data_IF_572770595150
#
_entry.id   IF_572770595150
#
_cell.length_a   1.000
_cell.length_b   1.000
_cell.length_c   1.000
_cell.angle_alpha   90.00
_cell.angle_beta   90.00
_cell.angle_gamma   90.00
#
_symmetry.space_group_name_H-M   'P 1'
#
loop_
_entity.id
_entity.type
_entity.pdbx_description
1 polymer ?
#
# COMPACT_ATOMS: atom_id res chain seq x y z
N UNK A 1 -0.14 -29.38 9.86
CA UNK A 1 0.66 -28.45 9.68
C UNK A 1 0.53 -26.96 8.82
N UNK A 2 -0.42 -26.21 8.93
CA UNK A 2 -0.51 -25.33 8.31
C UNK A 2 0.81 -24.23 7.42
N UNK A 3 0.61 -24.26 6.39
CA UNK A 3 2.04 -23.40 5.70
C UNK A 3 2.39 -22.35 5.90
N UNK A 4 1.29 -21.38 7.18
CA UNK A 4 1.13 -20.19 7.59
C UNK A 4 2.78 -20.45 8.98
N UNK A 5 2.40 -22.19 9.53
CA UNK A 5 3.29 -21.94 10.59
C UNK A 5 4.67 -21.69 9.91
N UNK A 6 5.16 -22.33 8.96
CA UNK A 6 6.65 -22.45 8.24
C UNK A 6 7.36 -21.22 7.58
N UNK A 7 6.49 -20.02 7.17
CA UNK A 7 6.85 -19.05 7.31
C UNK A 7 7.69 -18.03 7.81
N UNK A 8 7.63 -18.18 9.52
CA UNK A 8 8.03 -17.76 10.10
C UNK A 8 8.85 -18.27 11.28
N UNK A 9 9.04 -19.59 11.28
CA UNK A 9 9.60 -20.40 12.18
C UNK A 9 11.06 -20.15 11.85
N UNK A 10 11.60 -19.34 11.21
CA UNK A 10 12.97 -18.88 11.27
C UNK A 10 13.36 -17.59 11.33
N UNK A 11 12.49 -16.83 11.61
CA UNK A 11 12.77 -15.34 11.47
C UNK A 11 13.49 -14.88 12.96
N UNK A 12 14.29 -13.87 12.30
CA UNK A 12 15.39 -13.16 13.80
C UNK A 12 15.10 -11.70 13.37
N UNK A 13 14.62 -11.24 14.81
CA UNK A 13 14.26 -9.32 14.83
C UNK A 13 15.94 -8.86 14.14
N UNK A 14 15.81 -7.59 13.94
CA UNK A 14 16.90 -7.03 13.50
C UNK A 14 16.92 -5.54 13.86
N UNK A 15 17.93 -5.26 14.49
CA UNK A 15 16.83 -3.86 15.10
C UNK A 15 17.83 -2.63 14.08
N UNK A 16 18.47 -2.74 13.45
CA UNK A 16 19.99 -2.27 12.43
C UNK A 16 19.56 -1.89 11.33
N UNK A 17 18.03 -2.37 10.53
CA UNK A 17 17.20 -2.28 9.37
C UNK A 17 18.19 -1.19 8.34
N UNK A 18 18.42 -2.05 6.95
CA UNK A 18 19.00 -1.87 5.94
C UNK A 18 18.78 -0.22 5.53
N UNK A 19 19.92 0.93 5.89
CA UNK A 19 19.70 2.07 5.03
C UNK A 19 18.05 2.37 5.69
N UNK A 20 18.35 4.02 5.08
CA UNK A 20 16.36 4.84 5.41
C UNK A 20 15.59 3.76 5.05
N UNK A 21 14.61 3.97 6.47
CA UNK A 21 13.10 3.66 5.71
C UNK A 21 13.09 4.10 4.71
N UNK A 22 12.60 3.60 3.08
CA UNK A 22 12.11 4.09 2.07
C UNK A 22 10.83 4.53 1.82
N UNK A 23 10.36 5.64 3.02
CA UNK A 23 9.69 5.94 2.88
C UNK A 23 9.44 7.54 2.91
N UNK A 24 9.83 7.61 1.58
CA UNK A 24 9.73 9.16 0.94
C UNK A 24 8.12 9.48 1.54
N UNK A 25 7.80 9.79 2.45
CA UNK A 25 6.41 10.26 2.67
C UNK A 25 6.01 11.97 3.03
N UNK A 26 5.02 12.45 2.04
CA UNK A 26 4.48 13.89 2.06
C UNK A 26 2.80 13.70 2.73
N UNK A 27 2.36 12.72 3.06
CA UNK A 27 1.46 11.95 3.50
C UNK A 27 1.13 11.51 5.31
N UNK A 28 0.02 11.68 5.52
CA UNK A 28 -0.28 10.86 6.89
C UNK A 28 -0.18 9.72 7.45
N UNK A 29 1.14 9.56 7.80
CA UNK A 29 1.98 8.11 8.14
C UNK A 29 0.52 6.79 8.28
N UNK A 30 0.53 5.59 7.87
CA UNK A 30 -0.06 4.66 8.71
C UNK A 30 -0.01 4.72 10.05
N UNK A 31 -1.40 4.40 10.23
CA UNK A 31 -2.03 4.33 11.72
C UNK A 31 -1.10 3.22 12.60
N UNK A 32 0.27 3.54 13.65
CA UNK A 32 0.95 2.48 14.01
C UNK A 32 0.49 1.96 14.98
N UNK A 33 -1.03 1.87 15.60
CA UNK A 33 -1.31 1.09 16.43
C UNK A 33 -2.44 -0.05 15.57
N UNK A 34 -2.81 0.32 14.43
CA UNK A 34 -3.24 -0.66 13.24
C UNK A 34 -2.40 -1.87 13.36
N UNK A 35 -0.74 -1.36 12.77
CA UNK A 35 0.13 -2.01 12.24
C UNK A 35 0.88 -2.71 13.36
N UNK A 36 1.01 -2.10 14.45
CA UNK A 36 1.04 -3.23 15.72
C UNK A 36 0.34 -4.04 15.78
N UNK A 37 -0.75 -3.95 15.62
CA UNK A 37 -2.07 -4.98 16.28
C UNK A 37 -1.88 -5.90 15.03
N UNK A 38 -1.69 -5.67 13.26
CA UNK A 38 -1.64 -6.67 13.08
C UNK A 38 -0.41 -7.55 13.30
N UNK A 39 0.60 -7.15 13.74
CA UNK A 39 2.00 -8.18 14.05
C UNK A 39 1.35 -8.92 15.02
N UNK A 40 0.83 -8.25 16.26
CA UNK A 40 0.29 -9.17 17.35
C UNK A 40 -0.31 -10.18 16.98
N UNK A 41 -1.43 -9.75 15.90
CA UNK A 41 -2.62 -11.19 15.83
C UNK A 41 -1.66 -11.90 14.85
N UNK A 42 -0.84 -11.59 14.09
CA UNK A 42 0.21 -12.68 12.87
C UNK A 42 1.34 -13.30 14.12
N UNK A 43 1.14 -12.68 15.06
CA UNK A 43 2.62 -13.62 16.37
C UNK A 43 3.43 -13.90 15.97
N UNK A 44 4.08 -12.82 14.93
CA UNK A 44 5.02 -11.39 14.66
C UNK A 44 5.68 -10.56 14.95
N UNK A 45 7.32 -9.85 14.71
CA UNK A 45 7.17 -8.20 15.10
C UNK A 45 7.03 -7.65 13.68
N UNK A 46 6.55 -6.14 13.81
CA UNK A 46 6.48 -5.52 13.10
C UNK A 46 7.33 -5.54 11.85
N UNK A 47 9.00 -5.77 12.24
CA UNK A 47 10.27 -6.11 11.55
C UNK A 47 10.78 -7.21 11.77
N UNK A 48 11.64 -7.81 10.56
CA UNK A 48 12.14 -9.45 10.67
C UNK A 48 13.07 -9.56 9.66
N UNK A 49 13.54 -10.62 9.74
CA UNK A 49 14.44 -11.21 8.70
C UNK A 49 13.81 -12.21 8.42
N UNK A 50 13.47 -12.31 7.56
CA UNK A 50 12.53 -13.76 6.95
C UNK A 50 14.08 -15.06 6.83
N UNK A 51 13.70 -16.83 6.49
CA UNK A 51 14.38 -17.37 6.30
C UNK A 51 15.51 -17.48 4.92
N UNK A 52 15.14 -16.52 4.09
CA UNK A 52 15.89 -16.22 2.78
C UNK A 52 16.57 -15.14 2.95
N UNK A 53 16.68 -14.48 4.27
CA UNK A 53 17.73 -12.95 4.81
C UNK A 53 17.07 -11.59 4.55
N UNK A 54 15.81 -12.01 3.52
CA UNK A 54 14.97 -10.79 3.19
C UNK A 54 14.65 -9.97 4.86
N UNK A 55 14.77 -8.60 4.96
CA UNK A 55 14.47 -7.79 5.48
C UNK A 55 13.22 -7.26 5.03
N UNK A 56 11.72 -7.67 6.04
CA UNK A 56 10.51 -7.95 6.07
C UNK A 56 10.16 -6.48 7.08
N UNK A 57 9.47 -5.74 6.04
CA UNK A 57 8.52 -4.55 7.31
C UNK A 57 7.39 -4.53 6.87
N UNK A 58 6.39 -4.49 7.88
CA UNK A 58 4.94 -4.39 7.48
C UNK A 58 4.43 -2.74 7.76
N UNK A 59 4.46 -1.90 6.63
CA UNK A 59 4.44 -0.80 6.49
C UNK A 59 3.22 -0.22 6.19
N UNK A 60 1.98 -1.10 6.16
CA UNK A 60 0.87 -0.59 6.73
C UNK A 60 -0.42 -1.77 7.29
N UNK A 61 -1.18 -1.76 7.86
CA UNK A 61 -2.34 -2.75 7.81
C UNK A 61 -4.20 -2.14 8.52
N UNK A 62 -4.64 -2.74 8.31
CA UNK A 62 -5.96 -2.88 8.20
C UNK A 62 -6.88 -4.00 8.93
N UNK A 63 -7.58 -4.36 9.63
CA UNK A 63 -8.08 -5.32 10.30
C UNK A 63 -10.20 -4.93 9.96
N UNK A 64 -10.59 -5.99 9.46
CA UNK A 64 -11.74 -6.42 9.53
C UNK A 64 -12.74 -5.98 10.99
N UNK A 65 -14.00 -5.48 10.61
CA UNK A 65 -14.77 -6.23 12.12
C UNK A 65 -15.19 -7.83 12.12
N UNK A 66 -14.92 -8.56 11.38
CA UNK A 66 -14.82 -10.10 11.39
C UNK A 66 -13.41 -11.07 11.75
N UNK A 67 -12.42 -10.07 12.02
CA UNK A 67 -11.08 -10.55 11.98
C UNK A 67 -10.18 -10.90 11.05
N UNK A 68 -10.30 -10.72 9.68
CA UNK A 68 -9.55 -10.53 8.57
C UNK A 68 -8.74 -9.33 8.32
N UNK A 69 -7.02 -9.85 8.72
CA UNK A 69 -6.17 -8.89 7.82
C UNK A 69 -5.73 -8.73 6.79
N UNK A 70 -6.09 -7.09 6.26
CA UNK A 70 -5.20 -6.69 5.24
C UNK A 70 -4.25 -6.04 5.59
N UNK A 71 -3.26 -6.14 5.11
CA UNK A 71 -1.40 -5.08 5.14
C UNK A 71 -1.00 -5.27 3.95
N UNK A 72 0.07 -4.17 4.01
CA UNK A 72 1.15 -3.87 2.89
C UNK A 72 2.62 -4.86 3.53
N UNK A 73 3.37 -5.24 3.35
CA UNK A 73 4.50 -5.52 3.59
C UNK A 73 5.63 -4.79 2.38
N UNK A 74 6.61 -4.68 3.22
CA UNK A 74 8.30 -4.35 2.49
C UNK A 74 9.01 -5.07 2.39
N UNK A 75 9.69 -6.10 1.27
CA UNK A 75 10.63 -7.51 1.67
C UNK A 75 12.10 -6.41 0.66
N UNK A 76 13.39 -6.51 1.37
CA UNK A 76 14.57 -5.75 1.02
C UNK A 76 15.34 -6.80 1.12
N UNK A 77 16.28 -6.69 0.46
CA UNK A 77 17.45 -7.90 0.46
C UNK A 77 18.88 -7.26 -0.47
N UNK A 78 19.98 -6.91 0.71
CA UNK A 78 21.03 -6.67 -0.25
C UNK A 78 21.72 -7.57 -1.08
N UNK A 79 21.64 -8.46 -2.08
CA UNK A 79 21.83 -9.58 -2.62
C UNK A 79 23.47 -9.25 -3.58
N UNK A 80 23.86 -8.16 -2.96
CA UNK A 80 25.85 -7.92 -3.53
C UNK A 80 26.12 -6.99 -4.63
N UNK A 81 27.12 -7.12 -5.60
CA UNK A 81 27.36 -6.30 -6.51
C UNK A 81 26.82 -7.12 -7.59
N UNK A 82 25.97 -6.01 -8.52
CA UNK A 82 25.85 -6.10 -10.02
C UNK A 82 26.86 -6.42 -10.83
N UNK A 83 27.70 -7.42 -11.72
CA UNK A 83 28.27 -7.33 -12.21
C UNK A 83 28.05 -6.84 -13.70
N UNK A 84 26.84 -6.82 -14.56
CA UNK A 84 26.62 -6.23 -15.14
C UNK A 84 25.96 -4.55 -15.19
N UNK A 85 26.65 -3.94 -13.76
CA UNK A 85 26.29 -2.46 -13.59
C UNK A 85 27.12 -1.68 -13.25
N UNK A 86 27.75 -0.37 -13.05
CA UNK A 86 28.76 0.56 -12.63
C UNK A 86 28.95 0.16 -11.48
N UNK A 87 29.54 -0.92 -10.77
CA UNK A 87 29.88 -1.47 -9.30
C UNK A 87 28.73 -1.48 -8.43
N UNK A 88 27.94 -0.92 -8.95
CA UNK A 88 26.73 -0.90 -7.52
C UNK A 88 25.96 -2.03 -6.95
N UNK A 89 26.04 -1.74 -5.31
CA UNK A 89 25.52 -3.08 -5.03
C UNK A 89 23.64 -2.46 -5.32
N UNK A 90 22.90 -3.94 -5.43
CA UNK A 90 22.06 -4.14 -6.16
C UNK A 90 20.64 -4.52 -4.53
N UNK A 91 19.86 -4.24 -4.24
CA UNK A 91 18.90 -4.34 -3.06
C UNK A 91 17.89 -5.26 -4.25
N UNK A 92 17.46 -6.23 -3.91
CA UNK A 92 16.33 -6.49 -4.66
C UNK A 92 14.96 -6.07 -3.40
N UNK A 93 14.20 -5.57 -4.10
CA UNK A 93 12.99 -4.82 -3.32
C UNK A 93 11.92 -5.40 -3.69
N UNK A 94 10.57 -5.92 -2.74
CA UNK A 94 9.41 -6.59 -3.27
C UNK A 94 8.52 -5.80 -2.30
N UNK A 95 7.12 -5.18 -2.72
CA UNK A 95 6.30 -4.92 -2.23
C UNK A 95 4.95 -5.57 -2.23
N UNK A 96 4.61 -6.15 -1.36
CA UNK A 96 3.24 -6.96 -1.24
C UNK A 96 1.87 -7.05 -0.76
N UNK A 97 0.37 -6.88 -0.96
CA UNK A 97 -0.42 -6.61 -0.25
C UNK A 97 -0.77 -8.17 -0.11
N UNK A 98 -1.19 -8.36 1.27
CA UNK A 98 -1.78 -9.78 1.52
C UNK A 98 -3.31 -9.66 1.90
N UNK A 99 -3.78 -10.72 2.29
CA UNK A 99 -5.12 -10.69 2.96
C UNK A 99 -4.99 -12.07 3.85
N UNK A 100 -5.21 -12.00 5.23
CA UNK A 100 -5.27 -12.83 5.55
C UNK A 100 -6.89 -13.01 6.26
N UNK A 101 -7.22 -14.36 6.00
CA UNK A 101 -8.71 -14.44 6.49
C UNK A 101 -8.85 -14.94 8.12
N UNK A 102 -9.54 -14.77 8.71
CA UNK A 102 -9.64 -15.35 9.96
C UNK A 102 -9.58 -16.79 10.51
N UNK A 103 -9.95 -17.42 8.74
CA UNK A 103 -10.25 -19.20 8.45
C UNK A 103 -8.89 -19.61 8.66
N UNK A 104 -8.00 -18.80 8.48
CA UNK A 104 -6.39 -19.07 7.81
C UNK A 104 -5.96 -18.95 6.79
N UNK A 105 -6.90 -18.71 5.75
CA UNK A 105 -6.52 -18.41 4.69
C UNK A 105 -5.23 -17.09 4.00
N UNK A 106 -4.45 -17.16 3.20
CA UNK A 106 -3.53 -16.58 3.21
C UNK A 106 -3.59 -15.89 1.51
N UNK A 107 -3.65 -14.76 0.78
CA UNK A 107 -3.63 -14.28 0.05
C UNK A 107 -2.49 -13.36 -0.47
N UNK A 108 -1.80 -13.39 -1.39
CA UNK A 108 -1.18 -12.34 -1.21
C UNK A 108 0.01 -12.20 -2.95
N UNK A 109 -0.15 -10.93 -3.29
CA UNK A 109 0.38 -10.71 -4.36
C UNK A 109 1.63 -9.44 -4.24
N UNK A 110 1.99 -8.77 -5.20
CA UNK A 110 3.16 -7.45 -5.52
C UNK A 110 1.97 -6.66 -5.99
N UNK A 111 2.04 -5.20 -5.44
CA UNK A 111 1.73 -4.04 -5.43
C UNK A 111 1.97 -3.37 -7.12
N UNK A 112 0.81 -3.04 -7.70
CA UNK A 112 1.47 -2.02 -9.07
C UNK A 112 2.60 -1.12 -8.58
N UNK A 113 3.39 -1.15 -9.51
CA UNK A 113 5.10 -0.04 -9.55
C UNK A 113 5.53 -0.20 -10.63
N UNK A 114 6.18 1.08 -10.81
CA UNK A 114 7.57 0.96 -11.33
C UNK A 114 8.48 0.58 -11.42
N UNK A 115 8.87 0.91 -10.20
CA UNK A 115 10.43 0.31 -9.52
C UNK A 115 10.33 0.49 -7.97
N UNK A 116 9.55 -0.70 -6.79
CA UNK A 116 9.48 -1.11 -5.71
C UNK A 116 10.81 -0.50 -4.84
N UNK A 117 11.73 -0.16 -5.57
CA UNK A 117 13.14 0.00 -4.74
C UNK A 117 12.75 1.75 -4.37
N UNK A 118 11.72 2.46 -4.72
CA UNK A 118 11.76 3.86 -4.73
C UNK A 118 10.86 3.89 -3.34
N UNK A 119 9.94 2.48 -3.00
CA UNK A 119 9.59 2.26 -1.58
C UNK A 119 7.65 2.45 -1.96
N UNK A 120 6.75 2.05 -0.88
CA UNK A 120 5.52 2.78 -1.01
C UNK A 120 4.90 3.45 -0.35
N UNK A 121 4.29 4.16 -0.45
CA UNK A 121 4.12 5.31 0.59
C UNK A 121 2.14 5.30 0.71
N UNK A 122 1.90 4.65 1.61
CA UNK A 122 0.91 4.09 2.31
C UNK A 122 0.01 5.24 2.61
N UNK A 123 -0.92 6.07 1.46
CA UNK A 123 -1.86 7.51 1.81
C UNK A 123 -3.16 6.92 2.81
N UNK A 124 -3.78 5.94 2.26
CA UNK A 124 -5.22 5.52 2.55
C UNK A 124 -4.93 3.80 2.50
N UNK A 125 -5.34 3.30 4.16
CA UNK A 125 -6.06 1.76 4.18
C UNK A 125 -6.94 1.78 5.54
N UNK A 126 -7.99 1.45 4.31
CA UNK A 126 -9.27 1.38 5.14
C UNK A 126 -9.60 0.18 4.80
N UNK A 127 -10.65 -0.76 5.63
CA UNK A 127 -11.97 -1.70 5.46
C UNK A 127 -13.14 -1.01 5.55
N UNK A 128 -13.74 -1.53 3.97
CA UNK A 128 -14.80 -0.73 3.27
C UNK A 128 -15.86 -1.87 3.26
N UNK A 129 -16.97 -2.24 4.51
CA UNK A 129 -17.62 -3.55 3.78
C UNK A 129 -16.86 -4.53 4.04
N UNK A 130 -17.09 -5.10 3.26
CA UNK A 130 -16.23 -6.56 3.02
C UNK A 130 -14.90 -6.41 2.12
N UNK A 131 -14.60 -5.21 2.17
CA UNK A 131 -12.97 -5.18 1.14
C UNK A 131 -12.01 -4.36 2.24
N UNK A 132 -10.94 -4.55 1.43
CA UNK A 132 -9.85 -3.82 1.73
C UNK A 132 -9.65 -2.44 0.89
N UNK A 133 -9.32 -1.49 0.81
CA UNK A 133 -9.14 -0.12 -0.33
C UNK A 133 -7.89 0.45 0.94
N UNK A 134 -7.21 0.74 -0.51
CA UNK A 134 -5.54 0.98 -0.21
C UNK A 134 -5.19 2.18 -1.30
N UNK A 135 -4.48 3.43 -0.89
CA UNK A 135 -4.24 4.20 -1.92
C UNK A 135 -2.43 4.32 -1.25
N UNK A 136 -1.99 4.30 -2.42
CA UNK A 136 -0.46 4.55 -2.09
C UNK A 136 0.17 5.64 -3.40
N UNK A 137 1.21 5.69 -3.35
CA UNK A 137 2.14 6.68 -3.64
C UNK A 137 3.39 5.92 -4.18
N UNK A 138 3.59 5.78 -5.23
CA UNK A 138 5.36 5.04 -5.48
C UNK A 138 6.04 6.68 -6.18
N UNK A 139 7.40 6.51 -6.28
CA UNK A 139 8.11 7.86 -6.96
C UNK A 139 7.03 8.60 -7.96
N UNK A 140 6.78 7.84 -9.01
CA UNK A 140 6.42 8.36 -9.94
C UNK A 140 4.47 8.48 -10.10
N UNK A 141 3.57 7.90 -9.58
CA UNK A 141 2.24 7.47 -10.00
C UNK A 141 2.03 7.06 -8.59
N UNK A 142 0.55 7.24 -8.69
CA UNK A 142 -0.45 7.53 -7.32
C UNK A 142 -1.86 5.90 -7.99
N UNK A 143 -1.81 4.91 -7.38
CA UNK A 143 -2.41 3.54 -7.37
C UNK A 143 -3.60 3.66 -6.20
N UNK A 144 -4.75 4.10 -6.49
CA UNK A 144 -6.08 2.84 -5.92
C UNK A 144 -5.87 1.47 -6.26
N UNK A 145 -5.74 0.95 -5.05
CA UNK A 145 -5.95 -0.38 -4.76
C UNK A 145 -7.23 -0.96 -4.42
N UNK A 146 -8.06 -1.80 -4.42
CA UNK A 146 -8.78 -2.88 -3.56
C UNK A 146 -9.13 -4.26 -4.05
N UNK A 147 -9.01 -4.97 -3.03
CA UNK A 147 -8.97 -5.99 -2.68
C UNK A 147 -10.14 -6.75 -1.65
N UNK A 148 -9.88 -8.23 -1.27
CA UNK A 148 -10.64 -8.57 -0.35
C UNK A 148 -11.79 -9.99 -1.36
N UNK A 149 -12.99 -9.23 -2.04
CA UNK A 149 -14.09 -9.77 -2.77
C UNK A 149 -13.14 -10.28 -4.27
N UNK A 150 -12.54 -9.53 -4.77
CA UNK A 150 -11.43 -10.14 -6.09
C UNK A 150 -10.36 -10.38 -5.55
N UNK A 151 -10.04 -11.37 -6.67
CA UNK A 151 -8.23 -11.75 -6.77
C UNK A 151 -7.63 -12.13 -8.15
N UNK A 152 -6.98 -11.71 -8.67
CA UNK A 152 -6.37 -10.44 -8.18
C UNK A 152 -6.84 -9.16 -7.49
N UNK A 153 -5.87 -8.29 -6.68
CA UNK A 153 -6.44 -6.85 -6.30
C UNK A 153 -6.65 -5.99 -7.68
N UNK A 154 -7.44 -5.32 -8.04
CA UNK A 154 -7.70 -4.35 -8.82
C UNK A 154 -7.23 -3.15 -8.33
N UNK A 155 -6.17 -2.69 -9.29
CA UNK A 155 -5.74 -1.44 -9.70
C UNK A 155 -6.27 -0.37 -9.93
N UNK A 156 -6.10 0.91 -10.06
CA UNK A 156 -6.32 2.10 -10.93
C UNK A 156 -5.02 3.10 -10.47
N UNK A 157 -4.63 3.46 -11.61
CA UNK A 157 -3.91 4.51 -10.95
C UNK A 157 -4.33 5.70 -11.58
N UNK A 158 -4.37 7.04 -10.00
CA UNK A 158 -4.70 7.91 -9.99
C UNK A 158 -3.66 8.95 -10.22
N UNK A 159 -4.16 10.45 -9.50
CA UNK A 159 -3.32 11.50 -9.65
C UNK A 159 -2.71 11.32 -8.16
N UNK A 160 -2.01 12.62 -8.16
CA UNK A 160 -1.69 12.64 -6.42
C UNK A 160 -1.81 13.50 -5.65
N UNK A 161 -3.02 14.47 -6.35
CA UNK A 161 -4.24 15.17 -5.63
C UNK A 161 -5.41 14.44 -5.93
N UNK A 162 -5.77 14.19 -4.81
CA UNK A 162 -7.20 12.90 -4.69
C UNK A 162 -7.89 13.81 -3.60
N UNK A 163 -9.02 13.08 -3.77
CA UNK A 163 -10.23 13.60 -1.90
C UNK A 163 -10.81 12.18 -2.34
N UNK A 164 -11.30 11.80 -1.15
CA UNK A 164 -12.58 10.76 -1.00
C UNK A 164 -14.20 11.62 -0.32
N UNK A 165 -14.67 11.52 -1.24
CA UNK A 165 -16.00 12.40 -0.42
C UNK A 165 -17.45 11.69 -0.40
N UNK A 166 -17.63 10.76 0.66
CA UNK A 166 -18.79 10.21 0.39
C UNK A 166 -18.50 8.52 -0.34
N UNK A 167 -19.17 8.28 -1.41
CA UNK A 167 -19.03 7.14 -1.91
C UNK A 167 -18.24 7.22 -3.69
N UNK A 168 -17.26 8.54 -3.63
CA UNK A 168 -16.97 9.07 -4.88
C UNK A 168 -15.13 9.29 -4.27
N UNK A 169 -14.35 8.92 -5.23
CA UNK A 169 -13.07 9.60 -5.26
C UNK A 169 -13.00 10.09 -6.13
N UNK A 170 -12.42 11.59 -6.13
CA UNK A 170 -11.97 12.56 -7.19
C UNK A 170 -10.67 12.58 -7.16
N UNK A 171 -10.07 13.02 -8.26
CA UNK A 171 -8.70 13.58 -8.55
C UNK A 171 -8.50 14.38 -9.69
N UNK A 172 -7.35 14.98 -10.13
CA UNK A 172 -7.38 15.90 -10.79
C UNK A 172 -5.88 15.73 -11.65
N UNK A 173 -6.14 15.29 -12.79
CA UNK A 173 -5.02 15.42 -13.65
C UNK A 173 -3.95 16.92 -13.96
N UNK A 174 -2.73 16.87 -14.18
CA UNK A 174 -2.13 17.82 -14.64
C UNK A 174 -2.80 18.85 -16.02
N UNK A 175 -3.32 19.65 -15.45
CA UNK A 175 -3.97 21.10 -16.40
C UNK A 175 -5.14 20.64 -16.82
N UNK A 176 -5.71 19.35 -16.34
CA UNK A 176 -7.13 19.31 -16.80
C UNK A 176 -8.18 20.38 -15.82
N UNK A 177 -9.32 21.01 -16.46
CA UNK A 177 -10.14 21.96 -15.98
C UNK A 177 -11.31 20.72 -15.18
N UNK A 178 -11.23 19.54 -15.36
CA UNK A 178 -12.08 18.26 -14.89
C UNK A 178 -11.69 17.76 -13.64
N UNK A 179 -12.24 17.33 -12.75
CA UNK A 179 -11.98 16.09 -11.80
C UNK A 179 -12.75 14.69 -12.32
N UNK A 180 -11.55 13.71 -12.30
CA UNK A 180 -11.88 12.49 -12.48
C UNK A 180 -12.12 11.74 -11.57
N UNK A 181 -13.36 11.02 -11.59
CA UNK A 181 -14.05 10.53 -10.65
C UNK A 181 -14.21 9.24 -10.69
N UNK A 182 -13.98 8.42 -9.36
CA UNK A 182 -14.36 6.96 -9.03
C UNK A 182 -15.40 6.46 -8.13
N UNK A 183 -16.29 5.47 -8.89
CA UNK A 183 -17.52 4.86 -7.57
C UNK A 183 -16.02 4.70 -6.60
N UNK A 184 -16.40 4.81 -4.80
CA UNK A 184 -15.73 4.21 -3.88
C UNK A 184 -16.34 3.13 -2.74
N UNK A 185 -16.23 1.81 -2.78
CA UNK A 185 -14.78 1.54 -2.80
C UNK A 185 -14.62 0.72 -3.87
N UNK A 186 -15.63 0.71 -5.17
CA UNK A 186 -15.68 -0.40 -6.19
C UNK A 186 -14.60 0.17 -7.42
N UNK A 187 -14.22 1.69 -7.11
CA UNK A 187 -13.23 2.08 -8.13
C UNK A 187 -13.59 2.05 -9.59
N UNK A 188 -14.87 2.00 -10.33
CA UNK A 188 -15.04 2.30 -11.11
C UNK A 188 -15.51 3.30 -11.33
N UNK A 189 -14.58 3.71 -12.98
CA UNK A 189 -15.42 4.72 -13.48
C UNK A 189 -16.53 5.70 -13.54
N UNK A 190 -16.53 6.97 -13.10
CA UNK A 190 -17.73 7.56 -13.49
C UNK A 190 -17.69 8.67 -14.19
N UNK A 191 -18.14 9.38 -14.82
CA UNK A 191 -18.12 10.40 -15.31
C UNK A 191 -17.12 11.69 -15.49
N UNK A 192 -16.27 12.40 -15.75
CA UNK A 192 -15.74 13.67 -15.15
C UNK A 192 -16.49 14.53 -14.78
N UNK A 193 -17.02 15.72 -13.74
CA UNK A 193 -17.13 16.79 -13.57
C UNK A 193 -16.30 18.36 -13.62
N UNK A 194 -16.96 19.42 -14.22
CA UNK A 194 -16.28 20.33 -13.86
C UNK A 194 -15.72 21.11 -12.91
N UNK A 195 -14.40 21.33 -12.71
CA UNK A 195 -13.51 21.83 -11.52
C UNK A 195 -14.31 22.90 -10.43
N UNK A 196 -15.69 23.34 -11.12
CA UNK A 196 -16.54 24.49 -9.95
C UNK A 196 -17.72 23.43 -9.85
N UNK A 197 -17.88 22.65 -10.69
CA UNK A 197 -18.99 21.09 -9.59
C UNK A 197 -18.47 20.90 -8.82
N UNK A 198 -17.59 20.35 -8.76
CA UNK A 198 -16.37 19.35 -8.02
C UNK A 198 -16.40 20.13 -6.54
N UNK A 199 -15.74 21.30 -6.47
CA UNK A 199 -16.02 22.26 -5.30
C UNK A 199 -17.12 22.16 -4.77
N UNK A 200 -17.94 22.38 -5.33
CA UNK A 200 -19.44 22.67 -4.74
C UNK A 200 -20.02 21.13 -4.36
N UNK A 201 -19.52 20.12 -4.51
CA UNK A 201 -19.86 18.93 -3.81
C UNK A 201 -18.68 18.08 -3.14
N UNK A 202 -17.82 19.22 -3.02
CA UNK A 202 -16.81 18.50 -1.91
C UNK A 202 -15.57 17.61 -2.96
N UNK A 203 -15.71 17.51 -4.29
CA UNK A 203 -14.78 16.69 -4.80
C UNK A 203 -13.52 16.65 -5.79
N UNK A 204 -13.16 18.28 -5.59
CA UNK A 204 -12.14 18.80 -5.93
C UNK A 204 -10.80 18.97 -4.73
N UNK A 205 -9.81 18.20 -4.64
CA UNK A 205 -8.88 17.83 -4.17
C UNK A 205 -8.24 19.42 -3.29
N UNK A 206 -8.45 19.84 -2.45
CA UNK A 206 -7.49 21.13 -1.69
C UNK A 206 -5.95 20.63 -1.95
N UNK A 207 -5.70 21.19 -3.51
CA UNK A 207 -4.16 20.80 -3.51
C UNK A 207 -3.35 21.75 -2.83
N UNK A 208 -2.21 21.16 -2.26
CA UNK A 208 -0.91 22.37 -1.05
C UNK A 208 -0.80 23.06 -1.89
N UNK A 209 -1.22 24.21 -1.83
CA UNK A 209 -0.86 25.66 -1.79
C UNK A 209 0.03 25.49 -2.67
N UNK A 210 0.78 25.56 -3.64
CA UNK A 210 2.18 26.32 -4.20
C UNK A 210 2.90 27.03 -3.29
N UNK A 211 3.41 26.60 -2.72
CA UNK A 211 4.43 27.63 -1.51
C UNK A 211 5.75 27.84 -2.56
#
# INVERSE_FOLDING_TARGET
MDDADRLFAQSRANPTKFGWTIRSSAGEPPDPGRVAEAAHLLGRPVFLVDGDGYECEIIGAVTSASGDIALVESRAKDVGFNSYGANQRHIDVSIRVHLIEKSGQHRSTDIESYNPFFGCDVRFFEWIGHRAVLIYREKHWTFACRFGDVWPPRFVKIEDEWVINGNVLGYVSYKEEVVRRLSFPELAALEPIPEAEAARVGLRPEGRRAT
#
